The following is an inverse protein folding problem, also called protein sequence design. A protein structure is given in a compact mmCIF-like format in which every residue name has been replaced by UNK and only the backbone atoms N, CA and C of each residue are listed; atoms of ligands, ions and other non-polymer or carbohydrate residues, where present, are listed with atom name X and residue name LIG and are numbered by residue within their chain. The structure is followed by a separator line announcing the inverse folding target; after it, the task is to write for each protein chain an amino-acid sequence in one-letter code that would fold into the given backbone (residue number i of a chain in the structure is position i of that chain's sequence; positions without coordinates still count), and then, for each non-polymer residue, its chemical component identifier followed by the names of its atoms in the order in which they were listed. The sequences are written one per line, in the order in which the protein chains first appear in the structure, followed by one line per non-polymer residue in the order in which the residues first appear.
data_IF_643849152878
#
_entry.id   IF_643849152878
#
_cell.length_a   1.000
_cell.length_b   1.000
_cell.length_c   1.000
_cell.angle_alpha   90.00
_cell.angle_beta   90.00
_cell.angle_gamma   90.00
#
_symmetry.space_group_name_H-M   'P 1'
#
loop_
_entity.id
_entity.type
_entity.pdbx_description
1 polymer ?
#
# COMPACT_ATOMS: atom_id res chain seq x y z
N UNK A 1 0.20 5.30 -9.53
CA UNK A 1 1.48 5.30 -10.22
C UNK A 1 1.41 5.32 -12.16
N UNK A 2 -0.01 5.49 -12.75
CA UNK A 2 0.14 6.13 -13.97
C UNK A 2 0.44 4.86 -14.75
N UNK A 3 0.18 3.54 -14.49
CA UNK A 3 0.56 2.36 -15.39
C UNK A 3 -0.85 2.10 -16.14
N UNK A 4 -0.75 1.86 -17.53
CA UNK A 4 -1.56 1.50 -18.46
C UNK A 4 -3.22 1.23 -18.32
N UNK A 5 -2.61 0.16 -17.30
CA UNK A 5 -4.13 -0.85 -16.25
C UNK A 5 -5.30 0.40 -16.22
N UNK A 6 -4.32 1.27 -15.09
CA UNK A 6 -5.23 2.02 -14.19
C UNK A 6 -5.86 3.49 -15.22
N UNK A 7 -5.59 3.38 -16.67
CA UNK A 7 -6.33 4.38 -17.48
C UNK A 7 -7.00 3.84 -18.84
N UNK A 8 -7.56 3.04 -18.36
CA UNK A 8 -8.20 2.19 -19.43
C UNK A 8 -9.91 3.18 -19.49
N UNK A 9 -9.92 2.94 -20.63
CA UNK A 9 -11.76 3.89 -20.32
C UNK A 9 -12.42 3.00 -19.77
N UNK A 10 -12.86 1.88 -19.26
CA UNK A 10 -13.37 1.45 -18.60
C UNK A 10 -13.58 1.71 -17.41
N UNK A 11 -12.01 1.78 -16.76
CA UNK A 11 -11.99 1.92 -15.20
C UNK A 11 -12.16 2.99 -15.13
N UNK A 12 -11.74 4.26 -15.79
CA UNK A 12 -12.28 5.87 -15.52
C UNK A 12 -13.86 6.18 -16.19
N UNK A 13 -14.36 5.19 -16.72
CA UNK A 13 -15.94 5.24 -16.79
C UNK A 13 -17.09 5.06 -15.50
N UNK A 14 -15.59 3.98 -14.96
CA UNK A 14 -16.72 3.14 -14.15
C UNK A 14 -16.27 4.56 -12.38
N UNK A 15 -14.80 4.89 -12.82
CA UNK A 15 -14.85 6.05 -11.66
C UNK A 15 -16.07 7.15 -11.96
N UNK A 16 -15.74 7.82 -12.84
CA UNK A 16 -16.99 9.04 -13.07
C UNK A 16 -18.30 8.63 -13.10
N UNK A 17 -18.77 7.27 -13.23
CA UNK A 17 -20.49 6.49 -12.77
C UNK A 17 -20.33 6.91 -11.12
N UNK A 18 -19.29 6.59 -10.43
CA UNK A 18 -19.92 6.30 -9.29
C UNK A 18 -18.91 8.12 -8.56
N UNK A 19 -19.18 8.49 -8.92
CA UNK A 19 -18.08 9.78 -8.74
C UNK A 19 -16.75 10.19 -8.02
N UNK A 20 -15.96 8.97 -8.14
CA UNK A 20 -14.89 9.05 -7.71
C UNK A 20 -13.49 9.60 -8.07
N UNK A 21 -13.04 10.45 -7.40
CA UNK A 21 -11.82 11.14 -8.19
C UNK A 21 -10.63 10.26 -8.57
N UNK A 22 -10.00 10.25 -9.66
CA UNK A 22 -8.88 9.55 -10.09
C UNK A 22 -7.56 10.50 -10.09
N UNK A 23 -6.79 10.23 -8.81
CA UNK A 23 -5.26 10.92 -8.80
C UNK A 23 -4.26 10.43 -9.21
N UNK A 24 -3.84 11.20 -10.78
CA UNK A 24 -2.97 10.27 -11.30
C UNK A 24 -1.55 11.33 -10.95
N UNK A 25 -0.59 10.76 -10.04
CA UNK A 25 0.87 11.16 -10.21
C UNK A 25 1.71 11.43 -11.23
N UNK A 26 2.46 13.17 -11.28
CA UNK A 26 3.11 12.84 -12.20
C UNK A 26 4.13 11.64 -12.73
N UNK A 27 4.43 11.68 -13.81
CA UNK A 27 5.57 10.29 -14.53
C UNK A 27 6.92 10.48 -13.37
N UNK A 28 7.82 9.20 -13.22
CA UNK A 28 8.87 9.12 -12.35
C UNK A 28 8.36 9.89 -10.91
N UNK A 29 7.35 9.92 -10.50
CA UNK A 29 7.43 10.89 -8.72
C UNK A 29 7.01 9.70 -7.96
N UNK A 30 6.63 8.50 -8.17
CA UNK A 30 6.18 7.52 -7.11
C UNK A 30 6.82 7.66 -5.61
N UNK A 31 8.15 7.72 -5.95
CA UNK A 31 9.46 7.67 -4.81
C UNK A 31 9.48 9.11 -4.09
N UNK A 32 8.41 9.40 -5.10
CA UNK A 32 8.56 11.28 -3.89
C UNK A 32 6.70 11.41 -2.95
N UNK A 33 5.73 10.99 -4.24
CA UNK A 33 4.36 11.26 -3.63
C UNK A 33 3.39 10.34 -3.63
N UNK A 34 3.86 9.20 -3.63
CA UNK A 34 3.16 7.92 -3.50
C UNK A 34 3.60 7.70 -1.95
N UNK A 35 2.35 7.77 -1.11
CA UNK A 35 2.54 6.93 0.41
C UNK A 35 2.50 5.50 0.99
N UNK A 36 1.91 5.39 -0.42
CA UNK A 36 1.86 3.35 0.46
C UNK A 36 3.18 2.91 -0.04
N UNK A 37 4.30 4.02 -1.08
CA UNK A 37 5.58 3.22 -1.07
C UNK A 37 6.32 4.18 -0.19
N UNK A 38 5.85 5.73 0.15
CA UNK A 38 6.92 5.99 1.29
C UNK A 38 7.07 5.46 2.62
N UNK A 39 5.62 5.39 3.04
CA UNK A 39 5.41 4.92 4.05
C UNK A 39 4.94 4.06 4.74
N UNK A 40 4.10 3.08 4.05
CA UNK A 40 3.50 2.00 4.16
C UNK A 40 4.39 0.41 4.02
N UNK A 41 4.87 0.15 2.29
CA UNK A 41 5.37 -1.11 2.03
C UNK A 41 6.17 -1.38 2.85
N UNK A 42 7.07 -0.58 3.29
CA UNK A 42 8.70 -0.51 4.04
C UNK A 42 8.07 -1.37 5.23
N UNK A 43 7.54 -0.73 6.32
CA UNK A 43 7.14 -1.51 7.26
C UNK A 43 6.29 -2.94 7.08
N UNK A 44 5.12 -2.77 5.64
CA UNK A 44 4.55 -3.72 5.85
C UNK A 44 5.48 -5.30 5.55
N UNK A 45 6.75 -4.79 4.44
CA UNK A 45 7.53 -5.79 4.26
C UNK A 45 8.21 -6.53 5.55
N UNK A 46 8.41 -5.74 6.20
CA UNK A 46 9.55 -5.85 7.79
C UNK A 46 8.36 -6.73 8.72
N UNK A 47 7.15 -6.40 8.75
CA UNK A 47 5.98 -7.14 9.26
C UNK A 47 5.94 -8.81 8.78
N UNK A 48 5.72 -8.21 7.47
CA UNK A 48 5.57 -10.09 6.88
C UNK A 48 6.49 -10.42 6.85
N UNK A 49 7.89 -10.05 6.88
CA UNK A 49 9.10 -10.89 7.11
C UNK A 49 8.70 -11.20 8.68
N UNK A 50 8.60 -10.78 9.55
CA UNK A 50 8.34 -11.34 10.68
C UNK A 50 7.48 -12.20 10.61
N UNK A 51 5.93 -12.06 10.31
CA UNK A 51 5.07 -13.14 10.72
C UNK A 51 5.96 -14.57 9.82
N UNK A 52 6.48 -14.41 8.59
CA UNK A 52 7.31 -15.34 7.84
C UNK A 52 8.18 -16.13 8.83
N UNK A 53 9.05 -15.46 9.63
CA UNK A 53 10.28 -16.11 10.07
C UNK A 53 9.34 -16.97 12.05
N UNK A 54 8.48 -16.02 12.67
CA UNK A 54 8.15 -17.17 13.40
C UNK A 54 7.20 -17.80 13.05
N UNK A 55 5.93 -17.74 11.72
CA UNK A 55 5.95 -19.43 11.16
C UNK A 55 6.72 -20.36 11.18
N UNK A 56 8.15 -19.92 10.60
CA UNK A 56 8.99 -20.76 10.25
C UNK A 56 9.66 -21.59 11.15
N UNK A 57 9.67 -20.83 12.18
CA UNK A 57 10.17 -21.05 13.60
C UNK A 57 9.22 -22.52 14.17
N UNK A 58 7.79 -22.05 14.00
CA UNK A 58 6.90 -23.42 14.79
C UNK A 58 6.56 -24.26 13.10
N UNK A 59 7.92 -24.22 12.27
CA UNK A 59 7.41 -25.42 11.44
C UNK A 59 6.29 -25.30 10.42
N UNK A 60 5.79 -24.11 10.39
CA UNK A 60 4.56 -23.89 9.41
C UNK A 60 4.65 -23.36 8.28
N UNK A 61 4.85 -23.77 7.32
CA UNK A 61 4.64 -23.60 6.08
C UNK A 61 4.08 -22.69 5.81
N UNK A 62 3.99 -21.68 4.65
CA UNK A 62 3.50 -20.34 4.03
C UNK A 62 2.93 -21.08 2.48
N UNK A 63 1.70 -21.33 2.64
CA UNK A 63 0.81 -21.74 1.11
C UNK A 63 -0.29 -20.71 1.07
N UNK A 64 -0.78 -21.20 -0.49
CA UNK A 64 -1.83 -20.28 -0.62
C UNK A 64 -3.06 -20.35 0.28
N UNK A 65 -3.17 -21.66 0.93
CA UNK A 65 -4.35 -21.38 1.83
C UNK A 65 -3.92 -21.04 2.84
N UNK A 66 -3.27 -20.57 3.30
CA UNK A 66 -2.70 -19.90 4.82
C UNK A 66 -2.14 -18.21 4.63
N UNK A 67 -1.76 -17.65 3.33
CA UNK A 67 -0.89 -16.94 3.02
C UNK A 67 -1.83 -15.70 3.70
N UNK A 68 -3.27 -15.13 3.56
CA UNK A 68 -4.29 -14.13 3.97
C UNK A 68 -3.99 -14.39 5.10
N UNK A 69 -3.98 -15.30 6.08
CA UNK A 69 -3.61 -15.37 7.57
C UNK A 69 -2.73 -14.43 7.70
N UNK A 70 -1.53 -14.78 7.90
CA UNK A 70 -0.20 -14.48 8.05
C UNK A 70 -0.11 -12.72 7.07
N UNK A 71 -0.72 -12.79 6.14
CA UNK A 71 -0.44 -11.06 5.15
C UNK A 71 -1.64 -10.27 6.39
N UNK A 72 -2.72 -10.60 6.83
CA UNK A 72 -3.30 -10.10 7.63
C UNK A 72 -2.84 -9.31 9.26
N UNK A 73 -2.42 -10.39 9.48
CA UNK A 73 -1.46 -9.97 10.69
C UNK A 73 -0.62 -8.82 10.30
N UNK A 74 0.35 -8.97 9.53
CA UNK A 74 1.10 -8.14 8.91
C UNK A 74 0.35 -6.77 8.36
N UNK A 75 -0.26 -6.74 7.88
CA UNK A 75 -1.56 -5.41 7.42
C UNK A 75 -1.79 -4.80 8.71
N UNK A 76 -2.61 -5.83 9.97
CA UNK A 76 -3.14 -5.14 10.72
C UNK A 76 -2.24 -4.52 11.59
N UNK A 77 -0.77 -4.71 11.89
CA UNK A 77 0.16 -4.23 12.35
C UNK A 77 0.91 -3.16 11.69
N UNK A 78 1.09 -3.14 10.57
CA UNK A 78 1.63 -2.24 9.80
C UNK A 78 0.47 -0.55 9.35
N UNK A 79 -0.62 -0.81 8.92
CA UNK A 79 -1.74 0.05 8.80
C UNK A 79 -2.64 0.36 9.66
N UNK A 80 -1.74 1.24 10.40
CA UNK A 80 -2.52 2.08 11.36
C UNK A 80 -2.52 3.26 11.49
N UNK A 81 -3.83 4.26 11.91
CA UNK A 81 -3.18 5.88 11.56
C UNK A 81 -2.29 6.44 11.66
N UNK A 82 -1.55 5.78 12.75
CA UNK A 82 0.08 7.19 12.64
C UNK A 82 0.63 6.01 11.39
N UNK A 83 0.58 5.56 11.18
CA UNK A 83 1.57 4.88 9.57
C UNK A 83 1.29 5.53 8.69
N UNK A 84 0.04 5.47 8.17
CA UNK A 84 -1.15 6.39 7.57
C UNK A 84 -0.82 7.35 7.32
N UNK A 85 -1.02 8.56 8.54
CA UNK A 85 -1.00 9.93 8.40
C UNK A 85 0.23 10.21 8.42
N UNK A 86 1.44 10.06 8.79
CA UNK A 86 3.32 9.78 8.56
C UNK A 86 3.19 10.05 7.39
N UNK A 87 3.00 8.66 6.49
CA UNK A 87 3.12 8.59 4.86
C UNK A 87 2.35 9.88 4.50
N UNK A 88 1.74 10.23 3.78
CA UNK A 88 1.12 11.58 3.97
C UNK A 88 1.70 12.86 4.17
N UNK A 89 1.78 12.91 5.77
CA UNK A 89 3.33 13.85 5.74
C UNK A 89 4.46 13.93 5.11
N UNK A 90 5.02 12.34 4.86
CA UNK A 90 6.18 12.44 4.03
C UNK A 90 6.05 12.74 2.91
N UNK A 91 5.04 12.63 2.07
CA UNK A 91 4.87 12.75 0.73
C UNK A 91 4.91 14.04 0.36
N UNK A 92 4.21 15.38 1.79
CA UNK A 92 3.70 16.59 1.21
C UNK A 92 3.08 16.79 1.10
N UNK A 93 1.76 15.62 0.84
CA UNK A 93 0.26 15.39 0.28
C UNK A 93 -0.34 16.22 1.36
N UNK A 94 -0.32 16.44 2.49
CA UNK A 94 -1.22 16.42 3.77
C UNK A 94 -0.16 16.48 5.20
N UNK A 95 0.49 17.43 5.66
CA UNK A 95 -0.12 18.90 5.33
C UNK A 95 0.46 19.67 3.76
N UNK A 96 -0.03 19.96 3.14
CA UNK A 96 0.40 20.51 1.82
C UNK A 96 1.87 20.88 2.23
N UNK A 97 3.15 20.34 1.15
CA UNK A 97 4.58 21.14 1.48
C UNK A 97 4.74 21.33 -0.05
N UNK A 98 5.18 22.02 -0.90
CA UNK A 98 5.24 22.17 -2.01
C UNK A 98 7.10 21.83 -2.11
#
# INVERSE_FOLDING_TARGET
DGHNSHCTYCFCKFAADHRIIVLCLPSHTMHWLQPCDIGVFGPLASCWKAEVNEAGRQYIPIRKSNLLHYYHKARVCTFKPSTIKSSFTKTGIWPLNP
#
